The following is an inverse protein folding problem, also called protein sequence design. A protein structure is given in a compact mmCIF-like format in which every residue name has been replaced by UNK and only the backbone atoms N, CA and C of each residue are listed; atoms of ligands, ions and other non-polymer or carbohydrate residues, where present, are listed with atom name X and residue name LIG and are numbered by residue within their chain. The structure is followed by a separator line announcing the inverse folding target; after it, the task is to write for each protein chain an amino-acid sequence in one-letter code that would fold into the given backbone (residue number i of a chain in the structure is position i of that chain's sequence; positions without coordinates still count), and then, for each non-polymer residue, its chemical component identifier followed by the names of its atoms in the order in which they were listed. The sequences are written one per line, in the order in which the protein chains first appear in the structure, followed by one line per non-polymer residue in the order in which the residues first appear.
data_IF_024868069240
#
_entry.id   IF_024868069240
#
_cell.length_a   1.000
_cell.length_b   1.000
_cell.length_c   1.000
_cell.angle_alpha   90.00
_cell.angle_beta   90.00
_cell.angle_gamma   90.00
#
_symmetry.space_group_name_H-M   'P 1'
#
loop_
_entity.id
_entity.type
_entity.pdbx_description
1 polymer ?
#
# COMPACT_ATOMS: atom_id res chain seq x y z
N UNK A 1 -3.39 15.53 -14.36
CA UNK A 1 -3.89 15.41 -12.99
C UNK A 1 -5.01 14.21 -13.02
N UNK A 2 -5.16 13.11 -12.07
CA UNK A 2 -6.58 12.44 -11.98
C UNK A 2 -6.84 13.07 -11.11
N UNK A 3 -7.96 13.78 -10.81
CA UNK A 3 -9.13 14.10 -9.62
C UNK A 3 -9.70 13.12 -9.32
N UNK A 4 -9.96 13.12 -8.01
CA UNK A 4 -10.37 11.93 -7.13
C UNK A 4 -11.51 12.48 -6.04
N UNK A 5 -12.82 12.27 -6.30
CA UNK A 5 -13.53 12.74 -5.50
C UNK A 5 -13.95 11.70 -4.32
N UNK A 6 -13.63 12.25 -2.94
CA UNK A 6 -13.74 11.46 -1.77
C UNK A 6 -14.19 11.68 -0.78
N UNK A 7 -15.23 10.68 -0.99
CA UNK A 7 -16.45 11.25 0.47
C UNK A 7 -15.71 10.30 1.71
N UNK A 8 -15.12 10.93 2.81
CA UNK A 8 -14.59 10.60 4.19
C UNK A 8 -16.05 11.01 5.25
N UNK A 9 -16.14 10.07 6.29
CA UNK A 9 -16.71 10.41 7.61
C UNK A 9 -16.06 11.40 7.85
N UNK A 10 -17.81 12.55 8.68
CA UNK A 10 -17.55 13.65 8.98
C UNK A 10 -16.52 13.64 10.64
N UNK A 11 -16.47 12.03 11.33
CA UNK A 11 -15.77 12.27 12.34
C UNK A 11 -14.53 11.55 12.38
N UNK A 12 -14.36 11.23 11.36
CA UNK A 12 -12.87 10.63 11.09
C UNK A 12 -11.78 11.51 10.71
N UNK A 13 -12.06 12.87 11.21
CA UNK A 13 -11.21 13.66 10.85
C UNK A 13 -10.36 14.48 12.36
N UNK A 14 -11.66 14.66 13.17
CA UNK A 14 -10.87 14.79 14.17
C UNK A 14 -10.18 13.61 14.96
N UNK A 15 -10.62 12.76 15.27
CA UNK A 15 -10.29 11.61 15.66
C UNK A 15 -8.58 10.84 14.93
N UNK A 16 -8.11 11.62 13.91
CA UNK A 16 -6.82 11.50 13.45
C UNK A 16 -6.00 11.82 14.40
N UNK A 17 -6.12 13.21 15.38
CA UNK A 17 -5.11 13.26 16.47
C UNK A 17 -5.80 12.49 17.94
N UNK A 18 -6.34 11.83 17.83
CA UNK A 18 -7.08 11.54 19.22
C UNK A 18 -6.58 9.62 19.08
N UNK A 19 -6.93 9.51 17.99
CA UNK A 19 -6.72 7.74 18.07
C UNK A 19 -5.39 7.30 17.44
N UNK A 20 -4.14 6.77 17.67
CA UNK A 20 -3.41 6.54 16.65
C UNK A 20 -3.83 5.01 16.04
N UNK A 21 -4.74 4.33 15.71
CA UNK A 21 -5.19 3.74 14.65
C UNK A 21 -6.25 5.24 13.78
N UNK A 22 -6.36 5.89 13.82
CA UNK A 22 -7.69 6.66 13.26
C UNK A 22 -6.91 6.82 11.68
N UNK A 23 -5.48 7.35 11.54
CA UNK A 23 -4.92 7.44 10.60
C UNK A 23 -5.14 6.59 9.47
N UNK A 24 -4.12 5.17 10.00
CA UNK A 24 -4.22 3.81 9.30
C UNK A 24 -5.49 3.64 8.79
N UNK A 25 -6.67 4.33 9.13
CA UNK A 25 -8.04 3.67 9.01
C UNK A 25 -8.75 4.68 7.77
N UNK A 26 -7.98 5.96 7.65
CA UNK A 26 -8.52 7.00 7.12
C UNK A 26 -7.85 7.05 5.51
N UNK A 27 -6.13 6.56 5.66
CA UNK A 27 -5.55 6.21 4.60
C UNK A 27 -6.69 4.60 4.15
N UNK A 28 -6.26 3.97 4.33
CA UNK A 28 -6.91 2.88 4.37
C UNK A 28 -8.67 2.91 3.33
N UNK A 29 -9.66 4.04 3.56
CA UNK A 29 -10.91 4.38 3.40
C UNK A 29 -10.29 4.78 1.89
N UNK A 30 -9.69 5.73 1.48
CA UNK A 30 -8.92 6.98 1.03
C UNK A 30 -8.34 5.89 -0.22
N UNK A 31 -7.88 4.72 0.02
CA UNK A 31 -7.22 3.98 -1.31
C UNK A 31 -7.95 3.27 -1.69
N UNK A 32 -8.94 2.90 -1.25
CA UNK A 32 -9.98 1.89 -1.79
C UNK A 32 -10.96 2.71 -2.40
N UNK A 33 -11.35 3.98 -2.36
CA UNK A 33 -12.15 4.86 -2.95
C UNK A 33 -11.08 5.01 -4.31
N UNK A 34 -10.07 5.33 -4.21
CA UNK A 34 -9.10 5.64 -5.40
C UNK A 34 -9.09 4.70 -6.18
N UNK A 35 -8.87 2.93 -5.51
CA UNK A 35 -9.39 1.80 -6.59
C UNK A 35 -10.41 1.76 -7.28
N UNK A 36 -11.57 1.86 -6.78
CA UNK A 36 -12.89 2.12 -7.17
C UNK A 36 -12.92 2.86 -8.19
N UNK A 37 -12.39 4.41 -8.17
CA UNK A 37 -12.44 4.95 -9.45
C UNK A 37 -11.72 4.72 -10.48
N UNK A 38 -10.14 4.00 -10.29
CA UNK A 38 -9.42 3.91 -11.67
C UNK A 38 -10.33 2.67 -11.83
N UNK A 39 -10.87 1.73 -11.31
CA UNK A 39 -11.53 0.26 -12.00
C UNK A 39 -12.72 1.29 -12.68
N UNK A 40 -13.33 2.59 -12.73
CA UNK A 40 -14.23 3.19 -13.26
C UNK A 40 -14.19 3.56 -14.40
N UNK A 41 -12.44 4.21 -14.27
CA UNK A 41 -11.93 4.73 -15.30
C UNK A 41 -11.48 3.63 -16.74
N UNK A 42 -10.91 2.85 -15.90
CA UNK A 42 -10.18 1.52 -16.82
C UNK A 42 -11.65 1.00 -17.35
N UNK A 43 -12.87 0.59 -16.48
CA UNK A 43 -13.75 0.07 -17.72
C UNK A 43 -15.05 1.02 -18.22
N UNK A 44 -14.40 2.35 -17.92
CA UNK A 44 -15.34 3.46 -18.60
C UNK A 44 -16.42 3.38 -18.75
N UNK A 45 -16.74 2.66 -17.31
CA UNK A 45 -18.29 2.62 -17.04
C UNK A 45 -18.74 2.54 -15.04
N UNK A 46 -19.62 3.18 -14.56
CA UNK A 46 -19.96 3.07 -13.39
C UNK A 46 -20.27 1.81 -13.09
N UNK A 47 -20.89 1.68 -11.27
CA UNK A 47 -21.08 -0.07 -11.17
C UNK A 47 -22.85 0.36 -11.32
N UNK A 48 -23.07 -0.79 -11.78
CA UNK A 48 -23.84 -1.61 -12.70
C UNK A 48 -24.74 -0.96 -13.55
N UNK A 49 -24.00 0.50 -14.13
CA UNK A 49 -24.10 1.45 -15.27
C UNK A 49 -24.77 0.49 -16.92
N UNK A 50 -25.35 1.13 -17.41
CA UNK A 50 -25.17 0.54 -19.38
C UNK A 50 -25.26 1.49 -19.91
N UNK A 51 -24.02 1.05 -20.27
CA UNK A 51 -22.95 1.84 -21.23
C UNK A 51 -22.31 1.39 -22.55
N UNK A 52 -22.47 1.71 -24.07
CA UNK A 52 -22.07 1.09 -24.70
C UNK A 52 -21.03 1.18 -25.03
N UNK A 53 -20.31 2.08 -24.39
CA UNK A 53 -18.51 2.26 -24.54
C UNK A 53 -17.96 1.52 -23.46
N UNK A 54 -18.36 0.32 -22.63
CA UNK A 54 -18.04 -0.33 -21.77
C UNK A 54 -16.87 -1.17 -21.96
N UNK A 55 -15.48 -1.65 -21.45
CA UNK A 55 -14.74 -2.15 -22.08
C UNK A 55 -14.42 -3.65 -21.79
N UNK A 56 -15.38 -3.93 -20.08
CA UNK A 56 -15.15 -4.95 -19.41
C UNK A 56 -16.30 -5.14 -18.68
N UNK A 57 -16.42 -6.12 -17.88
CA UNK A 57 -16.74 -6.10 -16.42
C UNK A 57 -16.21 -6.59 -15.04
N UNK A 58 -17.04 -5.92 -13.96
CA UNK A 58 -16.24 -6.40 -12.74
C UNK A 58 -16.31 -7.92 -12.53
N UNK A 59 -15.78 -8.40 -11.19
CA UNK A 59 -15.50 -10.18 -11.18
C UNK A 59 -14.81 -9.81 -9.72
N UNK A 60 -16.27 -9.52 -8.75
CA UNK A 60 -15.80 -8.85 -7.39
C UNK A 60 -14.30 -8.50 -6.96
N UNK A 61 -14.50 -8.98 -5.65
CA UNK A 61 -12.77 -7.97 -5.02
C UNK A 61 -11.53 -9.13 -4.65
N UNK A 62 -10.61 -8.32 -4.36
CA UNK A 62 -9.67 -9.49 -3.98
C UNK A 62 -8.70 -8.55 -3.23
N UNK A 63 -9.10 -9.49 -1.33
CA UNK A 63 -8.62 -8.60 0.02
C UNK A 63 -7.17 -8.60 -0.20
N UNK A 64 -6.47 -7.73 0.14
CA UNK A 64 -4.95 -7.15 0.17
C UNK A 64 -4.43 -6.82 1.11
N UNK A 65 -3.80 -7.54 1.99
CA UNK A 65 -2.68 -6.42 2.89
C UNK A 65 -1.89 -6.18 2.61
N UNK A 66 -1.31 -4.36 2.91
CA UNK A 66 -0.34 -3.55 2.50
C UNK A 66 0.38 -3.11 3.60
N UNK A 67 1.67 -3.67 4.21
CA UNK A 67 1.92 -3.05 5.25
C UNK A 67 2.72 -2.01 4.73
N UNK A 68 2.56 -0.88 5.91
CA UNK A 68 2.76 0.69 5.46
C UNK A 68 3.15 1.32 6.66
N UNK A 69 3.61 2.78 6.83
CA UNK A 69 3.84 3.22 7.91
C UNK A 69 2.86 3.97 8.61
N UNK A 70 1.91 3.62 8.50
CA UNK A 70 0.86 4.04 9.63
C UNK A 70 -0.10 2.62 9.97
N UNK A 71 1.00 1.83 9.49
CA UNK A 71 0.53 0.27 9.91
C UNK A 71 -0.25 -0.79 8.84
N UNK A 72 -0.69 -1.63 9.13
CA UNK A 72 -0.92 -2.50 8.20
C UNK A 72 -2.25 -2.00 7.24
N UNK A 73 -2.61 -2.01 6.43
CA UNK A 73 -3.87 -1.41 5.57
C UNK A 73 -4.46 -2.87 4.93
N UNK A 74 -5.72 -2.74 4.80
CA UNK A 74 -6.59 -4.01 3.90
C UNK A 74 -7.29 -3.08 2.82
N UNK A 75 -6.90 -3.21 2.08
CA UNK A 75 -7.14 -2.78 0.69
C UNK A 75 -7.92 -4.34 0.06
N UNK A 76 -9.52 -3.42 -0.47
CA UNK A 76 -10.22 -4.43 -1.66
C UNK A 76 -9.77 -4.51 -2.94
N UNK A 77 -8.82 -5.14 -3.52
CA UNK A 77 -8.83 -4.71 -4.70
C UNK A 77 -10.05 -5.23 -6.18
N UNK A 78 -10.41 -4.41 -6.64
CA UNK A 78 -11.59 -4.31 -7.42
C UNK A 78 -10.90 -5.71 -8.24
N UNK A 79 -11.75 -6.69 -9.42
CA UNK A 79 -11.65 -7.24 -10.45
C UNK A 79 -12.21 -6.96 -11.51
N UNK A 80 -11.47 -7.25 -12.55
CA UNK A 80 -12.07 -7.75 -13.77
C UNK A 80 -11.98 -9.09 -14.02
N UNK A 81 -13.18 -9.61 -15.18
CA UNK A 81 -13.50 -10.76 -15.34
C UNK A 81 -12.42 -11.00 -16.41
N UNK A 82 -12.19 -10.42 -17.53
CA UNK A 82 -10.75 -10.69 -18.01
C UNK A 82 -8.90 -10.46 -16.92
N UNK A 83 -9.24 -10.14 -16.10
CA UNK A 83 -8.01 -9.89 -15.15
C UNK A 83 -7.45 -8.60 -15.88
N UNK A 84 -7.66 -7.50 -16.68
CA UNK A 84 -7.04 -6.73 -17.00
C UNK A 84 -6.42 -5.51 -15.98
N UNK A 85 -7.28 -5.84 -15.33
CA UNK A 85 -7.10 -3.98 -14.17
C UNK A 85 -5.91 -4.45 -13.48
N UNK A 86 -5.45 -3.30 -13.94
CA UNK A 86 -3.55 -3.06 -12.64
C UNK A 86 -3.67 -1.88 -12.35
N UNK A 87 -3.49 -1.73 -10.71
CA UNK A 87 -3.74 -0.32 -10.58
C UNK A 87 -2.06 0.61 -10.32
N UNK A 88 -2.43 1.75 -10.26
CA UNK A 88 -0.71 2.53 -10.14
C UNK A 88 -0.17 2.56 -8.74
N UNK A 89 -1.44 2.65 -7.82
CA UNK A 89 -1.38 2.81 -6.34
C UNK A 89 -0.34 1.59 -5.79
N UNK A 90 0.61 0.66 -6.58
CA UNK A 90 1.18 -0.69 -6.14
C UNK A 90 1.41 -1.60 -7.16
N UNK A 91 2.70 -2.05 -7.11
CA UNK A 91 3.08 -2.99 -8.23
C UNK A 91 2.67 -4.18 -7.88
N UNK A 92 2.38 -4.76 -8.76
CA UNK A 92 2.32 -6.66 -8.77
C UNK A 92 2.99 -7.24 -8.01
N UNK A 93 2.29 -8.33 -6.93
CA UNK A 93 3.16 -8.63 -5.95
C UNK A 93 3.90 -7.94 -4.62
N UNK A 94 3.54 -6.14 -4.25
CA UNK A 94 4.70 -5.57 -3.83
C UNK A 94 3.54 -5.44 -1.86
N UNK A 95 4.36 -6.28 -1.30
CA UNK A 95 3.85 -6.56 0.01
C UNK A 95 3.69 -5.12 0.92
N UNK A 96 4.72 -4.43 0.71
CA UNK A 96 4.87 -3.37 1.07
C UNK A 96 5.22 -1.92 0.94
N UNK A 97 5.06 -0.93 1.51
CA UNK A 97 5.37 0.72 1.04
C UNK A 97 7.09 0.76 0.93
N UNK A 98 7.22 1.28 -0.24
CA UNK A 98 8.29 1.87 -0.06
C UNK A 98 9.25 2.67 0.69
N UNK A 99 8.78 3.39 1.09
CA UNK A 99 9.08 4.61 2.30
C UNK A 99 9.36 3.69 3.86
N UNK A 100 8.26 2.57 3.57
CA UNK A 100 8.50 2.12 4.93
C UNK A 100 9.52 1.19 5.13
N UNK A 101 9.68 0.04 3.51
CA UNK A 101 10.95 -0.90 3.30
C UNK A 101 12.49 0.21 3.51
N UNK A 102 12.19 1.47 2.97
CA UNK A 102 13.49 2.12 3.38
C UNK A 102 13.98 2.20 4.84
N UNK A 103 12.57 2.72 5.46
CA UNK A 103 13.17 3.06 6.81
C UNK A 103 13.14 1.94 7.77
N UNK A 104 13.11 0.58 7.07
CA UNK A 104 13.54 -0.54 7.87
C UNK A 104 15.56 -0.53 7.91
N UNK A 105 15.76 -0.83 6.25
CA UNK A 105 17.32 -0.50 5.84
C UNK A 105 17.73 0.41 6.53
N UNK A 106 17.40 1.89 6.56
CA UNK A 106 17.91 2.48 7.45
C UNK A 106 18.53 2.58 9.07
N UNK A 107 17.11 1.35 9.43
CA UNK A 107 17.44 1.58 10.91
C UNK A 107 18.71 0.24 10.95
N UNK A 108 18.46 -0.61 9.60
CA UNK A 108 19.74 -1.40 9.91
C UNK A 108 20.92 -0.72 10.26
N UNK A 109 21.13 0.08 8.95
CA UNK A 109 22.06 0.79 8.69
C UNK A 109 22.90 1.21 9.85
N UNK A 110 21.41 2.51 10.59
CA UNK A 110 21.94 2.91 12.03
C UNK A 110 22.84 1.88 13.13
N UNK A 111 22.53 0.73 12.42
CA UNK A 111 23.09 -0.38 13.73
C UNK A 111 22.02 -0.80 14.97
N UNK A 112 20.56 -0.88 14.47
CA UNK A 112 19.87 -0.97 15.21
C UNK A 112 19.84 -2.52 14.78
N UNK A 113 20.06 -3.34 15.88
CA UNK A 113 20.23 -4.96 15.50
C UNK A 113 18.60 -5.61 14.77
N UNK A 114 18.51 -6.37 13.48
CA UNK A 114 17.64 -6.69 13.08
C UNK A 114 16.46 -7.68 14.28
N UNK A 115 16.90 -7.50 15.41
CA UNK A 115 15.57 -8.24 16.43
C UNK A 115 14.66 -7.03 16.74
N UNK A 116 15.86 -6.06 17.24
CA UNK A 116 14.89 -4.73 17.72
C UNK A 116 14.31 -4.25 16.64
N UNK A 117 14.59 -4.33 15.01
CA UNK A 117 13.78 -4.07 14.01
C UNK A 117 12.56 -4.54 13.98
N UNK A 118 12.49 -5.95 14.18
CA UNK A 118 11.28 -6.57 14.03
C UNK A 118 10.15 -6.20 15.29
N UNK A 119 10.63 -6.21 16.60
CA UNK A 119 10.20 -5.31 17.62
C UNK A 119 9.23 -3.96 17.53
N UNK A 120 10.19 -3.46 16.97
CA UNK A 120 9.56 -1.82 16.43
C UNK A 120 8.39 -1.71 15.76
N UNK A 121 8.47 -2.71 14.37
CA UNK A 121 7.40 -3.11 13.25
C UNK A 121 6.38 -3.39 13.90
N UNK A 122 6.78 -4.75 14.66
CA UNK A 122 5.39 -5.17 15.61
C UNK A 122 4.43 -4.37 16.01
N UNK A 123 5.39 -3.82 17.02
CA UNK A 123 4.59 -2.09 18.46
C UNK A 123 3.92 -1.20 17.03
N UNK A 124 4.65 -0.60 16.14
CA UNK A 124 4.02 0.47 15.15
C UNK A 124 2.76 -0.14 14.19
N UNK A 125 3.38 -1.27 13.53
CA UNK A 125 2.62 -2.16 12.20
C UNK A 125 1.51 -2.77 12.58
N UNK A 126 1.65 -3.09 13.51
CA UNK A 126 1.17 -5.05 13.60
C UNK A 126 1.43 -5.71 13.09
N UNK A 127 2.35 -5.55 12.48
CA UNK A 127 2.99 -7.19 11.58
C UNK A 127 4.71 -7.17 11.71
N UNK A 128 4.96 -8.42 11.92
CA UNK A 128 6.19 -8.64 12.01
C UNK A 128 6.75 -9.26 10.71
N UNK A 129 8.11 -8.96 11.07
CA UNK A 129 8.86 -8.92 10.09
C UNK A 129 10.20 -10.35 10.44
N UNK A 130 9.97 -11.00 9.89
CA UNK A 130 11.59 -11.85 10.19
C UNK A 130 12.50 -11.29 9.94
N UNK A 131 13.92 -11.66 10.55
CA UNK A 131 15.14 -11.36 10.60
C UNK A 131 15.80 -11.43 9.10
N UNK A 132 15.55 -12.79 8.44
CA UNK A 132 15.86 -12.91 7.31
C UNK A 132 15.12 -11.68 6.32
N UNK A 133 14.05 -11.40 6.51
CA UNK A 133 13.25 -10.67 5.55
C UNK A 133 14.25 -8.92 5.78
N UNK A 134 14.17 -8.92 6.71
CA UNK A 134 15.10 -7.94 7.39
C UNK A 134 16.86 -7.66 7.00
N UNK A 135 17.27 -8.77 6.85
CA UNK A 135 18.73 -8.68 6.57
C UNK A 135 18.93 -8.56 5.13
N UNK A 136 17.93 -9.54 4.20
CA UNK A 136 17.78 -9.27 3.09
C UNK A 136 17.28 -7.84 2.38
N UNK A 137 16.66 -7.03 2.91
CA UNK A 137 16.07 -5.71 2.44
C UNK A 137 17.90 -5.39 2.64
N UNK A 138 18.08 -5.04 3.91
CA UNK A 138 19.34 -4.25 4.30
C UNK A 138 20.45 -4.59 3.13
N UNK A 139 20.48 -5.82 2.28
CA UNK A 139 21.34 -6.09 1.50
C UNK A 139 21.23 -5.63 0.08
N UNK A 140 20.02 -5.19 0.26
CA UNK A 140 19.93 -5.15 -1.33
C UNK A 140 20.33 -3.37 -1.07
N UNK A 141 20.65 -2.76 -0.33
CA UNK A 141 21.15 -1.33 -0.50
C UNK A 141 22.44 -1.48 -0.60
N UNK A 142 23.24 -2.79 -0.53
CA UNK A 142 24.73 -2.97 -0.53
C UNK A 142 24.92 -2.69 -2.05
N UNK A 143 24.07 -3.57 -2.95
CA UNK A 143 24.36 -3.95 -4.21
C UNK A 143 24.52 -2.35 -5.44
N UNK A 144 23.36 -1.51 -5.19
CA UNK A 144 23.76 -0.57 -5.63
C UNK A 144 24.98 0.35 -5.28
N UNK A 145 25.28 0.52 -4.54
CA UNK A 145 26.70 0.94 -4.12
C UNK A 145 27.90 0.78 -4.66
N UNK A 146 28.06 -0.59 -5.14
CA UNK A 146 29.13 -1.04 -5.79
C UNK A 146 29.27 -0.19 -7.16
N UNK A 147 28.44 -0.13 -8.09
CA UNK A 147 27.96 0.36 -9.16
C UNK A 147 28.45 1.55 -9.37
N UNK A 148 28.82 2.54 -8.00
CA UNK A 148 28.75 4.00 -8.44
C UNK A 148 30.16 4.14 -7.60
N UNK A 149 30.75 2.98 -7.08
CA UNK A 149 32.08 3.31 -7.06
C UNK A 149 33.04 3.01 -7.91
N UNK A 150 32.94 2.71 -9.11
CA UNK A 150 33.72 1.96 -10.04
C UNK A 150 33.56 2.90 -11.49
N UNK A 151 33.62 4.24 -10.89
CA UNK A 151 33.58 5.57 -12.43
C UNK A 151 34.30 6.24 -12.02
#
# INVERSE_FOLDING_TARGET
MADYDLTLSRDAIPALLDQPAALGKLVETILNQVLEAQMRDHLGAERYERCQEREGYRNGYRDRQLSTRVGSLVLRVPQTRDGSFSTDIFERYRRSEQAFVVGLMEMVVNGVSTRKVTRITEGLCGTSFSKSTVSRLAKALDEPVILESSA
#
